data_IF_978766477213
#
_entry.id   IF_978766477213
#
_cell.length_a   1.000
_cell.length_b   1.000
_cell.length_c   1.000
_cell.angle_alpha   90.00
_cell.angle_beta   90.00
_cell.angle_gamma   90.00
#
_symmetry.space_group_name_H-M   'P 1'
#
loop_
_entity.id
_entity.type
_entity.pdbx_description
1 polymer ?
#
# COMPACT_ATOMS: atom_id res chain seq x y z
N UNK A 1 4.19 3.91 27.04
CA UNK A 1 3.34 4.18 25.44
C UNK A 1 4.34 3.70 24.07
N UNK A 2 3.82 2.45 23.86
CA UNK A 2 4.60 1.70 22.28
C UNK A 2 4.30 3.25 21.57
N UNK A 3 5.37 3.45 20.97
CA UNK A 3 5.38 4.51 19.64
C UNK A 3 4.79 3.69 18.54
N UNK A 4 4.24 3.02 17.84
CA UNK A 4 3.75 2.24 16.73
C UNK A 4 3.02 2.83 15.82
N UNK A 5 3.54 2.54 14.45
CA UNK A 5 2.73 3.17 13.73
C UNK A 5 2.44 2.31 12.71
N UNK A 6 0.95 1.45 12.39
CA UNK A 6 0.71 0.66 10.93
C UNK A 6 0.58 1.17 9.83
N UNK A 7 1.04 0.70 9.04
CA UNK A 7 1.06 1.69 7.65
C UNK A 7 0.46 0.47 6.56
N UNK A 8 -0.18 1.15 5.82
CA UNK A 8 -0.51 0.43 4.20
C UNK A 8 0.52 0.98 3.24
N UNK A 9 1.04 0.64 2.65
CA UNK A 9 2.16 0.30 1.85
C UNK A 9 1.56 1.48 0.18
N UNK A 10 0.94 0.97 -0.16
CA UNK A 10 0.28 1.38 -1.47
C UNK A 10 -0.65 2.96 -1.70
N UNK A 11 -0.62 4.27 -1.88
CA UNK A 11 -1.47 5.74 -1.32
C UNK A 11 -0.90 5.81 -0.08
N UNK A 12 -0.27 5.40 0.71
CA UNK A 12 0.20 5.60 2.01
C UNK A 12 1.83 5.97 2.01
N UNK A 13 2.70 5.05 1.78
CA UNK A 13 4.33 4.93 1.72
C UNK A 13 4.81 5.07 0.33
N UNK A 14 3.96 4.77 -0.43
CA UNK A 14 4.27 4.84 -2.52
C UNK A 14 3.03 5.06 -3.40
N UNK A 15 3.10 5.40 -4.12
CA UNK A 15 3.03 6.52 -5.34
C UNK A 15 2.59 5.31 -6.12
N UNK A 16 1.86 4.42 -5.94
CA UNK A 16 1.31 3.02 -7.06
C UNK A 16 0.19 3.71 -7.97
N UNK A 17 -0.60 4.06 -7.60
CA UNK A 17 -1.33 5.26 -8.74
C UNK A 17 -0.48 5.89 -9.94
N UNK A 18 0.61 6.56 -9.28
CA UNK A 18 1.40 6.92 -10.53
C UNK A 18 2.22 5.74 -11.10
N UNK A 19 2.69 4.81 -10.89
CA UNK A 19 3.36 4.11 -11.07
C UNK A 19 2.71 3.23 -12.02
N UNK A 20 1.31 2.59 -11.78
CA UNK A 20 0.34 2.30 -12.54
C UNK A 20 -0.14 2.83 -13.79
N UNK A 21 -0.30 3.86 -13.36
CA UNK A 21 -0.65 4.96 -14.85
C UNK A 21 0.71 5.41 -16.15
N UNK A 22 2.07 5.04 -15.12
CA UNK A 22 3.11 5.34 -16.45
C UNK A 22 3.09 3.64 -17.19
N UNK A 23 3.08 2.53 -16.49
CA UNK A 23 3.07 1.43 -16.70
C UNK A 23 2.08 1.01 -18.05
N UNK A 24 0.69 1.51 -17.39
CA UNK A 24 -0.50 1.43 -18.76
C UNK A 24 -0.69 2.32 -19.58
N UNK A 25 0.27 3.50 -19.48
CA UNK A 25 0.62 4.31 -20.94
C UNK A 25 1.39 2.89 -21.60
N UNK A 26 2.19 2.85 -20.85
CA UNK A 26 3.39 2.18 -22.23
C UNK A 26 2.79 0.47 -22.26
N UNK A 27 1.79 0.44 -21.88
CA UNK A 27 1.25 -0.78 -22.36
C UNK A 27 -0.32 -0.53 -23.20
N UNK A 28 -0.28 0.54 -24.04
CA UNK A 28 -0.77 1.94 -24.70
C UNK A 28 -2.16 1.75 -24.51
N UNK A 29 -2.52 1.77 -23.00
CA UNK A 29 -3.61 2.72 -22.56
C UNK A 29 -3.40 4.03 -22.05
N UNK A 30 -4.54 4.51 -22.52
CA UNK A 30 -4.87 6.18 -21.88
C UNK A 30 -5.53 6.22 -21.20
N UNK A 31 -5.40 7.40 -20.11
CA UNK A 31 -6.15 7.28 -18.96
C UNK A 31 -7.10 7.98 -19.54
N UNK A 32 -8.19 8.09 -18.35
CA UNK A 32 -9.57 9.56 -19.20
C UNK A 32 -9.21 10.87 -18.49
N UNK A 33 -9.55 11.92 -19.24
CA UNK A 33 -9.67 13.27 -18.53
C UNK A 33 -10.49 13.22 -17.07
N UNK A 34 -9.97 14.24 -16.47
CA UNK A 34 -11.08 14.50 -14.77
C UNK A 34 -11.27 12.80 -13.95
N UNK A 35 -10.31 11.61 -14.27
CA UNK A 35 -10.61 10.69 -13.65
C UNK A 35 -9.79 10.43 -12.22
N UNK A 36 -9.05 11.79 -12.15
CA UNK A 36 -7.96 11.29 -10.85
C UNK A 36 -8.61 10.77 -9.63
N UNK A 37 -9.83 11.36 -9.44
CA UNK A 37 -10.66 11.18 -8.56
C UNK A 37 -11.07 9.83 -8.07
N UNK A 38 -11.25 8.66 -9.00
CA UNK A 38 -12.11 7.40 -9.03
C UNK A 38 -10.78 6.46 -8.75
N UNK A 39 -10.43 5.79 -7.61
CA UNK A 39 -10.04 4.49 -7.26
C UNK A 39 -10.15 3.56 -8.19
N UNK A 40 -11.41 3.30 -8.42
CA UNK A 40 -11.60 2.20 -9.77
C UNK A 40 -10.50 2.61 -10.99
N UNK A 41 -10.11 1.67 -11.22
CA UNK A 41 -9.27 1.39 -12.30
C UNK A 41 -9.86 1.45 -14.17
N UNK A 42 -11.16 0.47 -13.55
CA UNK A 42 -11.74 0.35 -14.47
C UNK A 42 -12.24 1.63 -15.13
N UNK A 43 -13.08 2.78 -14.58
CA UNK A 43 -13.61 4.20 -14.27
C UNK A 43 -12.29 4.68 -15.09
N UNK A 44 -11.23 4.75 -14.31
CA UNK A 44 -9.85 5.77 -14.69
C UNK A 44 -9.66 5.51 -16.66
N UNK A 45 -9.71 4.52 -16.97
CA UNK A 45 -9.38 3.99 -18.07
C UNK A 45 -10.36 3.92 -19.25
N UNK A 46 -11.66 3.36 -19.06
CA UNK A 46 -12.94 3.44 -19.15
C UNK A 46 -13.22 1.84 -19.78
N UNK A 47 -12.50 0.96 -19.22
CA UNK A 47 -12.41 -0.44 -19.73
C UNK A 47 -13.31 -1.47 -18.62
N UNK A 48 -13.37 -2.57 -19.14
CA UNK A 48 -14.19 -3.63 -18.60
C UNK A 48 -13.38 -3.76 -17.19
N UNK A 49 -13.90 -3.97 -15.88
CA UNK A 49 -13.33 -4.06 -14.82
C UNK A 49 -12.73 -5.51 -14.26
N UNK A 50 -12.91 -6.48 -15.39
CA UNK A 50 -12.49 -8.01 -15.34
C UNK A 50 -10.66 -7.52 -15.99
N UNK A 51 -10.96 -6.89 -17.48
CA UNK A 51 -9.61 -6.30 -17.59
C UNK A 51 -8.87 -5.96 -16.92
N UNK A 52 -9.38 -4.47 -16.07
CA UNK A 52 -9.15 -3.33 -15.25
C UNK A 52 -8.14 -4.72 -14.26
N UNK A 53 -8.80 -5.44 -13.58
CA UNK A 53 -8.31 -6.20 -12.70
C UNK A 53 -7.14 -7.76 -13.10
N UNK A 54 -7.66 -7.81 -13.88
CA UNK A 54 -6.20 -8.80 -14.62
C UNK A 54 -4.93 -7.69 -14.82
N UNK A 55 -5.03 -6.61 -15.50
CA UNK A 55 -3.75 -5.55 -15.45
C UNK A 55 -3.37 -5.24 -14.05
N UNK A 56 -4.04 -4.94 -13.31
CA UNK A 56 -3.63 -4.94 -12.01
C UNK A 56 -2.55 -6.06 -11.30
N UNK A 57 -3.57 -6.80 -11.74
CA UNK A 57 -2.86 -8.08 -11.39
C UNK A 57 -1.27 -8.13 -11.94
N UNK A 58 -0.85 -8.62 -13.65
CA UNK A 58 -0.30 -8.19 -14.11
C UNK A 58 0.93 -7.08 -13.67
N UNK A 59 0.32 -6.20 -13.39
CA UNK A 59 1.77 -5.36 -12.98
C UNK A 59 1.97 -5.68 -11.23
N UNK A 60 0.97 -5.71 -10.59
CA UNK A 60 1.54 -5.75 -9.27
C UNK A 60 2.63 -7.63 -9.42
N UNK A 61 2.27 -8.56 -10.55
CA UNK A 61 3.53 -9.52 -10.54
C UNK A 61 4.80 -8.71 -11.38
N UNK A 62 4.64 -7.93 -11.27
CA UNK A 62 5.81 -7.59 -12.57
C UNK A 62 6.86 -7.04 -12.00
N UNK A 63 7.97 -6.70 -12.20
CA UNK A 63 9.55 -6.13 -12.15
C UNK A 63 8.81 -4.70 -11.57
N UNK A 64 7.90 -3.98 -12.31
CA UNK A 64 7.52 -2.48 -11.93
C UNK A 64 7.36 -2.28 -10.44
N UNK A 65 7.04 -3.72 -9.34
CA UNK A 65 6.99 -3.40 -8.14
C UNK A 65 7.50 -2.81 -6.92
N UNK A 66 8.97 -3.54 -7.75
CA UNK A 66 10.52 -3.15 -7.45
C UNK A 66 10.68 -1.60 -7.36
N UNK A 67 10.08 -0.85 -8.64
CA UNK A 67 10.66 0.75 -8.55
C UNK A 67 9.71 1.78 -8.11
N UNK A 68 8.54 1.40 -7.59
CA UNK A 68 7.65 2.40 -7.23
C UNK A 68 8.12 3.45 -6.49
N UNK A 69 7.76 4.68 -6.79
CA UNK A 69 8.69 5.87 -6.18
C UNK A 69 7.41 6.51 -4.84
N UNK A 70 8.22 6.46 -3.77
CA UNK A 70 7.57 7.18 -2.55
C UNK A 70 6.77 8.10 -2.52
N UNK A 71 6.25 8.37 -1.99
CA UNK A 71 5.90 10.13 -1.70
C UNK A 71 7.07 10.44 -1.24
N UNK A 72 6.84 11.99 -1.74
CA UNK A 72 8.25 12.98 -0.74
C UNK A 72 7.62 13.39 0.67
N UNK A 73 6.91 13.09 0.79
CA UNK A 73 6.56 13.26 2.57
C UNK A 73 6.21 12.25 3.36
N UNK A 74 5.80 11.03 3.30
CA UNK A 74 5.92 9.82 3.24
C UNK A 74 7.41 9.13 3.94
N UNK A 75 8.32 9.90 2.78
CA UNK A 75 10.40 10.06 3.30
C UNK A 75 10.44 10.55 4.27
N UNK A 76 9.75 12.06 3.97
CA UNK A 76 10.10 12.98 5.44
C UNK A 76 9.87 12.61 6.83
N UNK A 77 8.26 12.49 6.97
CA UNK A 77 7.44 12.45 8.07
C UNK A 77 8.39 10.53 8.86
N UNK A 78 8.41 9.53 7.80
CA UNK A 78 8.38 8.54 8.21
C UNK A 78 10.22 9.12 9.62
N UNK A 79 10.72 9.36 8.37
CA UNK A 79 12.28 9.67 8.90
C UNK A 79 12.49 10.46 10.20
N UNK A 80 11.55 11.64 10.71
CA UNK A 80 11.38 12.17 11.73
C UNK A 80 11.07 11.43 12.80
N UNK A 81 9.77 10.88 12.49
CA UNK A 81 8.96 10.01 13.52
C UNK A 81 10.02 8.88 14.09
N UNK A 82 10.61 8.28 13.11
CA UNK A 82 12.08 7.62 13.28
C UNK A 82 12.86 8.24 14.21
N UNK A 83 13.52 8.75 13.74
CA UNK A 83 14.44 9.84 14.99
C UNK A 83 13.76 10.52 16.11
N UNK A 84 12.82 10.68 16.22
CA UNK A 84 12.26 10.66 17.58
C UNK A 84 11.49 9.17 18.19
N UNK A 85 11.79 8.06 18.02
CA UNK A 85 11.81 7.00 18.68
C UNK A 85 10.22 6.37 18.31
N UNK A 86 9.78 6.74 17.29
CA UNK A 86 8.22 5.93 16.70
C UNK A 86 9.11 4.62 16.18
N UNK A 87 8.13 3.55 15.75
CA UNK A 87 8.71 2.46 15.23
C UNK A 87 7.38 2.13 14.55
N UNK A 88 7.29 1.05 12.91
CA UNK A 88 7.07 1.09 12.48
C UNK A 88 6.73 -0.15 11.63
N UNK A 89 5.54 -0.77 11.58
CA UNK A 89 5.17 -2.14 10.58
C UNK A 89 4.19 -1.72 9.60
N UNK A 90 4.52 -2.67 8.18
CA UNK A 90 3.59 -2.08 6.63
C UNK A 90 2.81 -3.75 6.83
N UNK A 91 1.62 -3.62 6.07
CA UNK A 91 0.91 -3.89 5.79
C UNK A 91 0.11 -4.67 4.92
N UNK A 92 0.50 -4.88 3.52
CA UNK A 92 0.06 -5.10 2.16
C UNK A 92 -0.57 -5.93 1.42
N UNK A 93 -1.68 -5.95 0.85
CA UNK A 93 -2.36 -6.66 0.14
C UNK A 93 -1.51 -6.50 -1.85
N UNK A 94 -0.75 -6.93 -2.07
CA UNK A 94 0.11 -7.00 -3.02
C UNK A 94 -0.69 -7.89 -3.81
N UNK A 95 -0.04 -9.50 -3.19
CA UNK A 95 -0.01 -10.49 -3.96
C UNK A 95 0.65 -11.79 -3.13
N UNK A 96 0.19 -12.85 -3.89
CA UNK A 96 0.79 -14.12 -3.07
C UNK A 96 2.25 -14.74 -3.99
N UNK A 97 2.57 -13.88 -5.25
CA UNK A 97 3.74 -14.19 -5.79
C UNK A 97 5.17 -13.45 -4.96
N UNK A 98 5.99 -14.59 -4.56
CA UNK A 98 6.65 -14.59 -3.39
C UNK A 98 8.23 -13.42 -4.20
N UNK A 99 7.87 -13.81 -5.69
CA UNK A 99 8.97 -12.69 -6.05
C UNK A 99 8.58 -11.09 -6.34
N UNK A 100 7.12 -10.94 -6.69
CA UNK A 100 7.07 -9.89 -6.16
C UNK A 100 6.97 -8.71 -4.78
N UNK A 101 6.53 -10.03 -3.57
CA UNK A 101 6.63 -9.30 -2.25
C UNK A 101 7.71 -8.89 -1.62
N UNK A 102 9.09 -10.13 -2.45
CA UNK A 102 10.47 -9.61 -2.51
C UNK A 102 10.94 -8.59 -3.25
N UNK A 103 10.56 -7.92 -4.21
CA UNK A 103 10.94 -6.71 -4.92
C UNK A 103 10.32 -5.60 -4.07
N UNK A 104 9.17 -5.78 -3.57
CA UNK A 104 8.21 -4.84 -2.73
C UNK A 104 9.29 -4.41 -1.15
N UNK A 105 9.37 -5.43 -0.78
CA UNK A 105 10.31 -5.32 0.32
C UNK A 105 11.50 -4.51 -0.02
N UNK A 106 12.27 -5.15 -0.78
CA UNK A 106 13.41 -4.12 -1.41
C UNK A 106 13.36 -2.97 -1.61
N UNK A 107 12.20 -2.72 -2.26
CA UNK A 107 12.21 -1.05 -2.29
C UNK A 107 11.71 0.05 -1.58
N UNK A 108 10.71 -0.80 -0.30
CA UNK A 108 10.54 -0.23 0.74
C UNK A 108 11.91 0.37 1.39
N UNK A 109 12.70 -0.50 1.62
CA UNK A 109 13.60 -0.93 2.39
C UNK A 109 14.87 0.05 1.91
N UNK A 110 15.31 0.25 0.25
CA UNK A 110 16.01 0.84 -0.65
C UNK A 110 15.41 2.70 -0.27
N UNK A 111 13.87 2.77 -0.37
CA UNK A 111 13.81 4.40 0.06
C UNK A 111 13.31 5.07 1.27
N UNK A 112 13.54 3.98 2.33
CA UNK A 112 13.26 4.61 3.94
C UNK A 112 14.59 4.12 4.57
N UNK A 113 15.39 3.05 4.07
CA UNK A 113 16.46 2.53 5.66
C UNK A 113 15.68 1.34 5.69
N UNK A 114 16.26 0.86 6.74
CA UNK A 114 16.00 -0.59 8.05
C UNK A 114 14.77 0.86 8.90
N UNK A 115 14.25 1.13 8.78
CA UNK A 115 12.88 1.46 9.79
C UNK A 115 11.82 0.94 10.25
N UNK A 116 11.62 -0.26 9.26
CA UNK A 116 10.60 -0.40 9.86
C UNK A 116 10.91 -1.91 10.36
N UNK A 117 10.03 -2.17 11.52
CA UNK A 117 10.53 -3.63 12.49
C UNK A 117 9.58 -4.62 11.44
N UNK A 118 8.77 -5.00 10.98
CA UNK A 118 8.21 -5.96 10.36
C UNK A 118 7.47 -5.12 8.95
N UNK A 119 7.47 -6.34 7.79
CA UNK A 119 6.84 -6.02 6.07
C UNK A 119 6.14 -7.49 5.97
N UNK A 120 5.01 -7.08 5.62
CA UNK A 120 3.65 -7.75 5.45
C UNK A 120 3.24 -7.39 4.05
N UNK A 121 4.06 -7.76 2.47
CA UNK A 121 3.12 -7.70 1.51
C UNK A 121 2.23 -8.74 0.95
N UNK A 122 1.86 -9.94 1.95
CA UNK A 122 1.66 -11.06 1.13
C UNK A 122 0.66 -11.27 1.21
N UNK A 123 -0.44 -10.16 1.81
CA UNK A 123 -2.29 -10.47 1.98
C UNK A 123 -2.84 -10.41 1.12
N UNK A 124 -3.98 -11.45 0.61
CA UNK A 124 -4.91 -11.74 -0.76
C UNK A 124 -5.56 -10.14 -0.07
N UNK A 125 -5.78 -9.58 -1.74
CA UNK A 125 -6.26 -8.36 -1.87
C UNK A 125 -7.86 -8.80 -1.67
N UNK A 126 -8.24 -10.14 -1.91
CA UNK A 126 -9.62 -10.63 -2.19
C UNK A 126 -10.27 -10.66 -0.85
N UNK A 127 -9.01 -11.11 0.20
CA UNK A 127 -9.62 -11.27 1.35
C UNK A 127 -9.32 -9.97 2.24
N UNK A 128 -8.75 -9.29 1.72
CA UNK A 128 -8.18 -8.16 2.68
C UNK A 128 -7.64 -7.68 3.86
N UNK A 129 -7.64 -6.61 4.79
CA UNK A 129 -6.74 -6.86 5.72
C UNK A 129 -7.26 -7.65 6.89
N UNK A 130 -8.52 -6.78 7.23
CA UNK A 130 -9.90 -7.31 8.54
C UNK A 130 -8.97 -8.37 9.25
N UNK A 131 -9.41 -9.64 9.04
CA UNK A 131 -9.04 -11.13 9.38
C UNK A 131 -7.40 -10.60 10.29
N UNK A 132 -6.53 -10.37 9.62
CA UNK A 132 -5.44 -10.33 10.12
C UNK A 132 -5.16 -9.42 10.76
N UNK A 133 -5.47 -8.09 10.48
CA UNK A 133 -6.05 -6.97 11.41
C UNK A 133 -5.78 -7.58 13.27
N UNK A 134 -6.95 -7.82 12.79
CA UNK A 134 -8.28 -8.55 14.00
C UNK A 134 -7.25 -9.39 15.25
N UNK A 135 -6.15 -10.30 14.27
CA UNK A 135 -5.65 -11.37 14.82
C UNK A 135 -4.16 -11.02 15.52
N UNK A 136 -3.75 -9.93 14.74
CA UNK A 136 -2.46 -9.18 14.90
C UNK A 136 -2.39 -8.11 16.33
N UNK A 137 -3.20 -7.19 15.85
CA UNK A 137 -3.47 -5.95 16.77
C UNK A 137 -4.52 -5.62 17.49
N UNK A 138 -5.73 -6.51 17.75
CA UNK A 138 -6.67 -6.09 18.50
C UNK A 138 -6.29 -5.73 20.23
N UNK A 139 -7.00 -4.83 20.60
CA UNK A 139 -6.41 -4.25 21.97
C UNK A 139 -4.96 -3.75 21.62
N UNK A 140 -4.68 -3.46 20.94
CA UNK A 140 -3.69 -2.39 20.85
C UNK A 140 -3.42 -1.10 20.67
N UNK A 141 -3.02 -0.22 21.38
CA UNK A 141 -2.96 1.29 21.10
C UNK A 141 -1.81 1.57 20.17
N UNK A 142 -2.56 1.13 19.24
CA UNK A 142 -1.10 1.82 17.86
C UNK A 142 -2.03 2.52 16.52
N UNK A 143 -1.79 3.19 16.22
CA UNK A 143 -2.34 3.99 14.78
C UNK A 143 -2.24 3.32 13.75
N UNK A 144 -3.04 3.19 13.12
CA UNK A 144 -3.34 2.64 11.40
C UNK A 144 -3.23 3.34 10.58
N UNK A 145 -2.72 3.86 9.35
CA UNK A 145 -2.59 4.75 8.09
C UNK A 145 -3.07 3.89 7.28
N UNK A 146 -3.87 4.35 6.63
CA UNK A 146 -4.56 3.31 5.45
C UNK A 146 -5.46 4.14 4.49
N UNK A 147 -5.51 4.66 2.95
CA UNK A 147 -5.94 5.38 1.75
C UNK A 147 -7.02 5.01 2.03
N UNK A 148 -7.77 3.84 2.31
CA UNK A 148 -8.84 2.92 1.89
C UNK A 148 -10.07 2.63 3.17
N UNK A 149 -10.66 3.78 2.66
CA UNK A 149 -11.75 3.83 3.73
C UNK A 149 -12.46 2.04 4.38
N UNK A 150 -12.69 1.54 3.91
CA UNK A 150 -13.13 0.22 4.39
C UNK A 150 -12.13 -0.57 5.27
N UNK A 151 -10.39 -0.37 4.88
CA UNK A 151 -9.22 -0.82 5.84
C UNK A 151 -9.66 -0.35 6.76
N UNK A 152 -9.35 1.45 7.29
CA UNK A 152 -9.35 2.17 7.85
C UNK A 152 -10.24 1.60 9.36
N UNK A 153 -11.33 2.18 8.87
CA UNK A 153 -12.81 1.50 9.30
C UNK A 153 -12.58 -0.28 10.22
N UNK A 154 -12.52 -0.96 9.19
CA UNK A 154 -11.41 -2.34 9.78
C UNK A 154 -10.56 -1.93 11.20
N UNK A 155 -9.50 -1.21 10.93
CA UNK A 155 -8.79 -0.70 11.81
C UNK A 155 -9.06 -0.22 13.25
N UNK A 156 -10.35 0.58 12.89
CA UNK A 156 -11.57 1.56 14.39
C UNK A 156 -12.25 0.49 14.87
N UNK A 157 -12.56 -0.60 14.48
CA UNK A 157 -13.75 -1.62 15.34
C UNK A 157 -13.08 -2.48 15.95
N UNK A 158 -11.78 -2.75 15.68
CA UNK A 158 -10.57 -3.45 16.37
C UNK A 158 -9.95 -2.57 17.53
N UNK A 159 -10.33 -1.29 17.59
CA UNK A 159 -9.46 -0.26 18.72
C UNK A 159 -8.21 0.54 18.37
N UNK A 160 -7.65 -0.34 16.92
CA UNK A 160 -6.64 0.67 16.32
C UNK A 160 -7.08 2.52 16.26
N UNK A 161 -6.00 3.34 16.27
CA UNK A 161 -6.40 4.81 15.97
C UNK A 161 -6.45 5.10 14.66
N UNK A 162 -7.16 4.51 13.88
CA UNK A 162 -7.17 4.71 11.95
C UNK A 162 -7.33 6.03 11.84
N UNK A 163 -6.45 6.45 11.02
CA UNK A 163 -6.50 7.52 9.81
C UNK A 163 -6.63 7.22 8.47
#
# INVERSE_FOLDING_TARGET
MDRKIILDCDGVLLDWAYAFDVWMFEQGYKRLPDTDKYYDQSLRYGINNNIANDLIKVFNESGCVGFIPAYKDSVEYITKLYNVGWRFEVISCLDRDKYAQKLRVNNLIHLFGNVFDFIDCGLDFKVGKKQYLLDRYSGKDYYWIEDSVDHAESGRKIGLKSI
#
